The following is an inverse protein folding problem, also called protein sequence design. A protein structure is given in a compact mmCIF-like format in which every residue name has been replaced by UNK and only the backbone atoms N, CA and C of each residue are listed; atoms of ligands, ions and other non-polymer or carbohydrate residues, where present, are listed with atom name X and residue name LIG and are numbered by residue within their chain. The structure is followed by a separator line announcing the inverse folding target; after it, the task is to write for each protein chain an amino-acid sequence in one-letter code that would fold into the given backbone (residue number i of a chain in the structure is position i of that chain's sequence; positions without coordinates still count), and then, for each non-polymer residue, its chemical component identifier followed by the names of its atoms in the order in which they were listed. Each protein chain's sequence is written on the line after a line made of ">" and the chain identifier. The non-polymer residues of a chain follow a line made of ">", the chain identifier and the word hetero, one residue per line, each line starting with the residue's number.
data_IF_474928469904
#
_entry.id   IF_474928469904
#
_cell.length_a   1.000
_cell.length_b   1.000
_cell.length_c   1.000
_cell.angle_alpha   90.00
_cell.angle_beta   90.00
_cell.angle_gamma   90.00
#
_symmetry.space_group_name_H-M   'P 1'
#
loop_
_entity.id
_entity.type
_entity.pdbx_description
1 polymer ?
#
# COMPACT_ATOMS: atom_id res chain seq x y z
N UNK A 1 -0.75 -3.86 -12.76
CA UNK A 1 -1.98 -3.59 -12.78
C UNK A 1 -2.57 -4.53 -13.49
N UNK A 2 -3.73 -5.60 -12.37
CA UNK A 2 -4.47 -6.40 -12.56
C UNK A 2 -5.62 -6.72 -12.65
N UNK A 3 -6.26 -5.37 -12.62
CA UNK A 3 -7.99 -5.42 -12.07
C UNK A 3 -8.54 -4.92 -13.57
N UNK A 4 -9.84 -5.30 -13.94
CA UNK A 4 -10.83 -5.14 -14.88
C UNK A 4 -10.72 -3.50 -15.58
N UNK A 5 -10.93 -2.52 -13.94
CA UNK A 5 -11.62 -1.15 -14.03
C UNK A 5 -10.28 -0.79 -12.42
N UNK A 6 -10.15 -0.07 -12.84
CA UNK A 6 -9.06 0.95 -12.20
C UNK A 6 -9.59 2.06 -11.48
N UNK A 7 -9.87 2.78 -10.22
CA UNK A 7 -10.35 3.81 -9.41
C UNK A 7 -9.17 4.53 -9.37
N UNK A 8 -9.63 5.62 -9.35
CA UNK A 8 -8.95 6.46 -7.89
C UNK A 8 -9.46 8.01 -7.74
N UNK A 9 -9.04 8.41 -6.69
CA UNK A 9 -9.59 9.79 -6.21
C UNK A 9 -8.80 10.98 -7.28
N UNK A 10 -9.29 11.91 -7.18
CA UNK A 10 -8.83 13.54 -8.28
C UNK A 10 -7.49 13.82 -7.54
N UNK A 11 -7.17 13.74 -6.05
CA UNK A 11 -5.94 13.77 -5.39
C UNK A 11 -5.23 12.56 -4.99
N UNK A 12 -5.50 11.19 -5.13
CA UNK A 12 -4.56 10.37 -5.42
C UNK A 12 -3.19 10.22 -6.03
N UNK A 13 -2.28 10.38 -5.18
CA UNK A 13 -1.15 10.40 -5.52
C UNK A 13 -0.40 9.12 -6.24
N UNK A 14 -0.09 9.02 -7.71
CA UNK A 14 0.13 7.77 -8.60
C UNK A 14 1.45 8.23 -9.41
N UNK A 15 1.69 6.73 -9.70
CA UNK A 15 3.34 6.89 -10.52
C UNK A 15 4.15 6.53 -9.88
N UNK A 16 5.32 7.12 -10.04
CA UNK A 16 6.62 6.56 -9.16
C UNK A 16 7.20 5.16 -9.69
N UNK A 17 7.13 5.01 -10.84
CA UNK A 17 7.42 3.88 -11.80
C UNK A 17 8.76 3.85 -11.77
N UNK A 18 9.69 3.22 -10.71
CA UNK A 18 10.89 3.29 -11.00
C UNK A 18 11.73 2.82 -10.00
N UNK A 19 13.25 3.15 -9.60
CA UNK A 19 13.76 2.52 -8.69
C UNK A 19 14.97 4.11 -8.36
N UNK A 20 15.77 3.84 -7.00
CA UNK A 20 16.25 4.37 -6.29
C UNK A 20 17.19 3.37 -5.95
N UNK A 21 18.94 2.85 -5.93
CA UNK A 21 19.85 2.34 -5.21
C UNK A 21 20.68 3.03 -4.79
N UNK A 22 20.48 3.36 -3.12
CA UNK A 22 21.51 3.94 -2.52
C UNK A 22 22.56 3.21 -1.80
N UNK A 23 24.11 2.90 -3.05
CA UNK A 23 24.65 1.87 -1.89
C UNK A 23 25.14 2.52 -0.85
N UNK A 24 25.08 2.12 0.50
CA UNK A 24 25.64 2.78 2.15
C UNK A 24 27.34 2.45 1.65
N UNK A 25 27.87 3.68 1.17
CA UNK A 25 29.75 3.35 1.17
C UNK A 25 30.76 3.42 2.36
N UNK A 26 30.75 2.78 3.26
CA UNK A 26 31.44 2.75 4.73
C UNK A 26 33.00 2.42 4.61
N UNK A 27 33.29 2.57 3.27
CA UNK A 27 35.01 2.47 3.71
C UNK A 27 36.02 3.64 3.89
N UNK A 28 35.37 5.16 3.49
CA UNK A 28 36.13 5.57 4.43
C UNK A 28 35.59 6.04 6.14
N UNK A 29 34.50 5.88 6.10
CA UNK A 29 34.23 5.25 8.13
C UNK A 29 34.92 4.66 8.45
N UNK A 30 35.56 3.13 7.75
CA UNK A 30 36.67 2.12 8.55
C UNK A 30 37.80 2.59 8.87
N UNK A 31 38.18 3.66 8.06
CA UNK A 31 39.25 3.97 7.77
C UNK A 31 39.91 4.96 8.44
N UNK A 32 39.00 5.85 9.23
CA UNK A 32 38.95 7.08 9.79
C UNK A 32 38.35 6.78 11.30
N UNK A 33 37.48 5.92 11.36
CA UNK A 33 37.72 5.53 13.09
C UNK A 33 37.53 4.24 13.49
N UNK A 34 38.02 3.20 12.64
CA UNK A 34 37.97 1.69 13.04
C UNK A 34 39.45 1.56 13.38
N UNK A 35 40.78 2.42 13.16
CA UNK A 35 41.87 2.11 13.33
C UNK A 35 42.08 0.59 12.50
N UNK A 36 42.61 1.00 11.17
CA UNK A 36 43.56 -0.01 10.57
C UNK A 36 42.57 -0.95 10.89
N UNK A 37 41.42 -1.72 10.81
CA UNK A 37 40.55 -2.97 10.67
C UNK A 37 40.57 -3.39 9.10
N UNK A 38 41.30 -4.34 9.01
CA UNK A 38 41.15 -5.14 7.98
C UNK A 38 39.84 -5.95 7.60
N UNK A 39 38.76 -5.52 7.21
CA UNK A 39 37.71 -6.74 6.67
C UNK A 39 37.55 -7.29 5.60
N UNK A 40 38.34 -8.36 5.84
CA UNK A 40 38.56 -9.63 4.20
C UNK A 40 37.06 -10.28 4.03
N UNK A 41 36.22 -10.92 2.91
CA UNK A 41 35.35 -11.03 2.33
C UNK A 41 36.28 -12.16 1.83
N UNK A 42 35.42 -13.53 2.49
CA UNK A 42 35.79 -14.79 1.98
C UNK A 42 34.15 -15.37 1.03
N UNK A 43 34.45 -15.20 -0.56
CA UNK A 43 33.56 -15.66 -1.15
C UNK A 43 33.64 -16.36 -2.45
N UNK A 44 32.61 -16.96 -2.76
CA UNK A 44 32.46 -18.47 -4.16
C UNK A 44 33.06 -17.84 -5.23
N UNK A 45 32.82 -16.66 -5.83
CA UNK A 45 33.20 -16.10 -6.99
C UNK A 45 33.04 -14.11 -6.38
N UNK A 46 33.36 -13.53 -7.50
CA UNK A 46 33.46 -12.01 -7.34
C UNK A 46 32.35 -11.52 -7.60
N UNK A 47 31.08 -11.99 -8.16
CA UNK A 47 29.42 -11.53 -8.53
C UNK A 47 29.01 -11.69 -7.06
N UNK A 48 29.53 -12.29 -6.34
CA UNK A 48 28.91 -12.80 -4.82
C UNK A 48 29.04 -11.32 -3.86
N UNK A 49 30.12 -10.56 -4.44
CA UNK A 49 30.15 -9.11 -3.49
C UNK A 49 30.35 -8.09 -4.02
N UNK A 50 28.82 -8.00 -4.89
CA UNK A 50 28.59 -6.43 -5.64
C UNK A 50 28.42 -5.42 -4.58
N UNK A 51 28.27 -4.72 -5.16
CA UNK A 51 28.37 -3.17 -3.93
C UNK A 51 28.63 -3.70 -2.33
N UNK A 52 29.88 -4.17 -2.39
CA UNK A 52 30.56 -4.21 -0.75
C UNK A 52 30.88 -3.10 -0.46
N UNK A 53 30.18 -2.54 1.05
CA UNK A 53 30.23 -1.50 1.43
C UNK A 53 31.50 -1.08 1.65
N UNK A 54 32.51 -1.52 1.70
CA UNK A 54 34.10 -1.76 2.31
C UNK A 54 35.02 -1.44 1.35
N UNK A 55 34.71 -1.61 0.51
CA UNK A 55 35.52 -2.01 -0.82
C UNK A 55 34.95 -0.61 -1.78
N UNK A 56 35.82 0.07 -2.66
CA UNK A 56 35.47 0.96 -3.39
C UNK A 56 33.92 0.53 -4.60
N UNK A 57 33.23 1.41 -5.21
CA UNK A 57 32.39 1.13 -6.07
C UNK A 57 32.64 0.86 -7.00
N UNK A 58 32.60 -0.38 -7.78
CA UNK A 58 33.40 -0.91 -9.13
C UNK A 58 31.70 0.18 -10.08
N UNK A 59 32.53 0.16 -10.92
CA UNK A 59 32.00 0.99 -11.95
C UNK A 59 31.18 -0.03 -13.00
N UNK A 60 31.60 -1.26 -13.04
CA UNK A 60 31.17 -2.71 -13.49
C UNK A 60 29.62 -3.29 -12.90
N UNK A 61 29.71 -3.07 -11.53
CA UNK A 61 28.82 -3.44 -10.61
C UNK A 61 27.03 -2.39 -10.80
N UNK A 62 27.49 -1.10 -11.26
CA UNK A 62 26.58 0.19 -11.25
C UNK A 62 26.08 -0.19 -12.30
N UNK A 63 26.32 0.12 -13.67
CA UNK A 63 26.29 -0.64 -14.85
C UNK A 63 25.27 -2.07 -14.88
N UNK A 64 25.57 -3.11 -14.52
CA UNK A 64 24.76 -4.09 -14.10
C UNK A 64 23.16 -3.71 -13.34
N UNK A 65 23.66 -3.35 -12.37
CA UNK A 65 22.52 -2.88 -11.52
C UNK A 65 21.84 -1.91 -12.04
N UNK A 66 21.92 -0.57 -13.01
CA UNK A 66 20.83 0.20 -14.13
C UNK A 66 20.31 -0.80 -15.19
N UNK A 67 20.99 -1.82 -16.30
CA UNK A 67 20.50 -2.44 -16.74
C UNK A 67 19.53 -3.39 -16.13
N UNK A 68 20.06 -3.96 -15.11
CA UNK A 68 18.99 -4.92 -14.48
C UNK A 68 17.69 -3.99 -14.09
N UNK A 69 17.64 -3.00 -13.51
CA UNK A 69 16.68 -2.26 -13.12
C UNK A 69 15.82 -1.40 -14.14
N UNK A 70 16.69 -0.92 -15.20
CA UNK A 70 15.84 -0.53 -16.87
C UNK A 70 15.06 -1.37 -16.96
N UNK A 71 15.61 -2.96 -17.29
CA UNK A 71 14.63 -4.23 -18.26
C UNK A 71 13.43 -4.10 -16.99
N UNK A 72 13.69 -3.99 -15.55
CA UNK A 72 12.28 -4.20 -14.43
C UNK A 72 11.29 -3.04 -14.52
N UNK A 73 12.07 -1.92 -15.36
CA UNK A 73 10.70 -1.38 -15.24
C UNK A 73 10.17 -1.28 -16.75
N UNK A 74 10.81 -1.62 -17.63
CA UNK A 74 10.61 -1.71 -18.85
C UNK A 74 9.61 -2.94 -18.76
N UNK A 75 9.68 -4.44 -17.72
CA UNK A 75 9.10 -5.25 -18.05
C UNK A 75 7.53 -4.79 -17.59
N UNK A 76 7.56 -3.63 -16.38
CA UNK A 76 6.53 -3.32 -15.57
C UNK A 76 5.97 -2.00 -16.54
N UNK A 77 6.34 -1.37 -17.39
CA UNK A 77 5.11 -0.64 -18.22
C UNK A 77 4.75 -1.39 -19.18
N UNK A 78 5.65 -1.94 -20.44
CA UNK A 78 5.14 -3.62 -21.10
C UNK A 78 4.20 -3.74 -20.29
N UNK A 79 3.74 -4.47 -19.16
CA UNK A 79 3.01 -5.33 -18.47
C UNK A 79 1.53 -4.33 -17.98
N UNK A 80 1.81 -3.04 -18.23
CA UNK A 80 0.55 -1.84 -17.87
C UNK A 80 0.35 -1.69 -19.18
N UNK A 81 0.81 -1.33 -20.17
CA UNK A 81 0.35 -1.44 -21.63
C UNK A 81 -0.08 -2.59 -22.30
N UNK A 82 0.10 -3.14 -21.88
CA UNK A 82 -0.56 -4.44 -22.94
C UNK A 82 -1.99 -4.63 -22.18
N UNK A 83 -2.45 -4.03 -20.80
CA UNK A 83 -3.16 -4.80 -20.29
C UNK A 83 -4.30 -3.24 -20.44
N UNK A 84 -3.61 -2.09 -20.33
CA UNK A 84 -4.60 -1.30 -20.64
C UNK A 84 -4.92 -0.77 -21.96
N UNK A 85 -3.89 -1.34 -22.76
CA UNK A 85 -4.92 -1.93 -24.62
C UNK A 85 -4.71 -0.30 -25.14
N UNK A 86 -5.78 -0.07 -25.68
CA UNK A 86 -6.41 1.33 -26.50
C UNK A 86 -6.50 2.42 -25.35
N UNK A 87 -6.70 2.15 -24.21
CA UNK A 87 -6.96 3.22 -23.02
C UNK A 87 -5.72 3.73 -22.80
N UNK A 88 -4.51 3.77 -22.88
CA UNK A 88 -3.51 4.10 -22.92
C UNK A 88 -2.76 4.83 -23.80
N UNK A 89 -2.86 5.98 -23.55
CA UNK A 89 -2.06 7.07 -24.22
C UNK A 89 -0.49 7.06 -24.59
N UNK A 90 -0.31 7.51 -25.21
CA UNK A 90 1.28 7.32 -25.56
C UNK A 90 1.89 8.73 -24.22
N UNK A 91 1.64 9.70 -24.44
CA UNK A 91 1.87 10.46 -23.09
C UNK A 91 1.80 9.61 -21.81
N UNK A 92 0.84 8.74 -21.66
CA UNK A 92 0.74 8.10 -20.30
C UNK A 92 1.73 6.54 -20.36
N UNK A 93 1.98 6.12 -21.69
CA UNK A 93 3.34 5.50 -21.11
C UNK A 93 4.38 6.14 -20.83
N UNK A 94 5.07 7.12 -21.87
CA UNK A 94 6.12 8.00 -21.76
C UNK A 94 6.08 8.18 -19.56
N UNK A 95 4.94 8.52 -19.20
CA UNK A 95 5.24 9.26 -17.98
C UNK A 95 5.17 7.90 -17.11
N UNK A 96 4.68 6.52 -17.25
CA UNK A 96 4.76 5.19 -16.64
C UNK A 96 6.05 4.67 -16.58
N UNK A 97 6.94 5.76 -17.60
CA UNK A 97 8.66 5.32 -17.69
C UNK A 97 9.58 6.35 -17.28
N UNK A 98 9.08 7.76 -16.82
CA UNK A 98 9.66 8.33 -16.15
C UNK A 98 9.94 8.49 -15.00
N UNK A 99 9.49 7.89 -13.92
CA UNK A 99 9.17 7.81 -12.06
C UNK A 99 8.47 9.10 -12.14
N UNK A 100 7.87 9.62 -12.93
CA UNK A 100 7.06 11.24 -12.29
C UNK A 100 6.00 10.60 -11.51
N UNK A 101 5.18 11.52 -10.59
CA UNK A 101 4.31 11.49 -9.51
C UNK A 101 3.28 12.62 -10.25
N UNK A 102 1.92 11.72 -10.00
CA UNK A 102 0.69 12.71 -10.47
C UNK A 102 -0.76 12.37 -9.65
N UNK A 103 -1.60 13.31 -10.15
CA UNK A 103 -2.37 13.06 -9.82
C UNK A 103 -3.77 12.31 -10.14
N UNK A 104 -4.98 11.92 -9.69
CA UNK A 104 -5.44 10.81 -10.08
C UNK A 104 -6.27 11.03 -11.22
N UNK A 105 -6.61 12.84 -11.02
CA UNK A 105 -6.72 13.80 -12.24
C UNK A 105 -6.57 13.40 -13.68
N UNK A 106 -5.07 13.53 -13.69
CA UNK A 106 -4.33 13.62 -14.41
C UNK A 106 -4.23 12.29 -15.00
N UNK A 107 -3.88 11.44 -14.15
CA UNK A 107 -3.71 9.61 -14.63
C UNK A 107 -5.13 9.56 -15.41
N UNK A 108 -6.22 9.56 -15.09
CA UNK A 108 -7.79 9.49 -15.34
C UNK A 108 -7.41 10.29 -17.27
N UNK A 109 -6.61 11.29 -17.46
CA UNK A 109 -6.82 11.78 -18.45
C UNK A 109 -5.36 11.01 -19.63
N UNK A 110 -4.66 10.18 -18.80
CA UNK A 110 -3.53 9.80 -19.86
C UNK A 110 -4.07 8.22 -20.18
N UNK A 111 -5.36 7.95 -19.44
CA UNK A 111 -5.91 6.41 -19.66
C UNK A 111 -5.13 5.53 -18.42
N UNK A 112 -4.21 6.00 -17.77
CA UNK A 112 -4.07 5.29 -16.30
C UNK A 112 -4.91 4.74 -15.50
N UNK A 113 -5.97 5.23 -15.58
CA UNK A 113 -7.36 5.33 -14.61
C UNK A 113 -8.46 5.15 -15.19
N UNK A 114 -9.21 4.46 -15.32
CA UNK A 114 -10.20 4.39 -15.84
C UNK A 114 -11.48 5.17 -15.10
N UNK A 115 -11.49 5.01 -13.67
CA UNK A 115 -12.70 6.48 -13.08
C UNK A 115 -12.56 6.90 -11.72
N UNK A 116 -12.69 8.06 -11.84
CA UNK A 116 -12.46 9.16 -10.78
C UNK A 116 -13.44 8.92 -9.64
N UNK A 117 -13.36 8.18 -9.04
CA UNK A 117 -14.54 7.95 -7.74
C UNK A 117 -13.95 6.92 -6.76
N UNK A 118 -14.57 7.18 -5.66
CA UNK A 118 -14.38 5.76 -4.68
C UNK A 118 -14.80 4.77 -4.73
N UNK A 119 -14.73 3.36 -4.34
CA UNK A 119 -15.15 1.98 -4.56
C UNK A 119 -16.11 2.06 -3.99
N UNK A 120 -16.70 2.97 -2.83
CA UNK A 120 -18.15 3.04 -2.33
C UNK A 120 -19.21 2.91 -3.00
N UNK A 121 -18.60 3.94 -4.23
CA UNK A 121 -19.66 4.68 -4.98
C UNK A 121 -19.66 3.76 -6.18
N UNK A 122 -18.37 3.11 -6.88
CA UNK A 122 -18.32 2.34 -8.38
C UNK A 122 -19.37 1.51 -7.23
N UNK A 123 -19.42 0.67 -6.34
CA UNK A 123 -20.19 -0.75 -6.08
C UNK A 123 -21.65 -0.30 -5.82
N UNK A 124 -22.08 0.78 -5.26
CA UNK A 124 -23.39 1.21 -5.36
C UNK A 124 -24.07 1.27 -6.70
N UNK A 125 -23.11 2.01 -7.45
CA UNK A 125 -23.95 2.08 -9.20
C UNK A 125 -23.95 0.66 -9.70
N UNK A 126 -22.89 -0.31 -9.60
CA UNK A 126 -22.70 -1.49 -10.21
C UNK A 126 -23.42 -2.10 -9.87
N UNK A 127 -23.83 -2.58 -8.33
CA UNK A 127 -24.24 -3.36 -7.62
C UNK A 127 -25.58 -3.09 -7.09
N UNK A 128 -26.54 -2.54 -7.44
CA UNK A 128 -27.47 -1.53 -6.75
C UNK A 128 -28.36 -2.98 -5.91
N UNK A 129 -28.59 -2.48 -4.44
CA UNK A 129 -29.21 -3.52 -4.00
C UNK A 129 -28.58 -4.61 -3.45
N UNK A 130 -27.38 -4.63 -3.31
CA UNK A 130 -26.29 -5.19 -2.55
C UNK A 130 -25.81 -4.30 -1.77
N UNK A 131 -25.85 -4.60 -0.07
CA UNK A 131 -24.66 -3.64 0.84
C UNK A 131 -23.53 -4.68 1.14
N UNK A 132 -22.66 -4.03 0.17
CA UNK A 132 -21.60 -3.80 0.29
C UNK A 132 -21.10 -3.24 1.80
N UNK A 133 -20.39 -3.98 2.82
CA UNK A 133 -20.05 -3.34 3.93
C UNK A 133 -18.50 -3.53 4.03
N UNK A 134 -17.90 -2.43 4.07
CA UNK A 134 -16.28 -3.07 4.43
C UNK A 134 -16.22 -3.41 6.07
N UNK A 135 -16.00 -4.33 6.61
CA UNK A 135 -15.56 -5.06 7.35
C UNK A 135 -14.59 -4.22 8.76
N UNK A 136 -14.98 -3.03 9.46
CA UNK A 136 -14.29 -2.35 10.18
C UNK A 136 -14.23 -2.94 11.50
N UNK A 137 -12.94 -3.28 11.77
CA UNK A 137 -12.14 -4.37 12.73
C UNK A 137 -12.83 -3.52 13.84
N UNK A 138 -13.26 -4.56 14.80
CA UNK A 138 -13.89 -3.98 16.03
C UNK A 138 -13.23 -3.23 16.56
N UNK A 139 -13.26 -2.09 18.13
CA UNK A 139 -11.94 -1.81 18.78
C UNK A 139 -11.07 -2.64 19.67
N UNK A 140 -12.33 -4.03 19.86
CA UNK A 140 -11.35 -5.34 21.01
C UNK A 140 -10.25 -5.86 19.72
N UNK A 141 -10.68 -6.08 18.46
CA UNK A 141 -9.71 -6.27 17.37
C UNK A 141 -8.36 -5.60 17.47
N UNK A 142 -8.27 -4.28 17.12
CA UNK A 142 -7.91 -2.76 17.80
C UNK A 142 -6.79 -2.97 18.68
N UNK A 143 -7.28 -3.22 20.01
CA UNK A 143 -6.28 -3.24 21.35
C UNK A 143 -6.20 -4.81 21.14
N UNK A 144 -6.02 -5.64 20.14
CA UNK A 144 -4.95 -7.14 20.55
C UNK A 144 -6.05 -7.96 21.37
N UNK A 145 -7.05 -7.43 21.93
CA UNK A 145 -7.97 -8.16 22.79
C UNK A 145 -8.84 -9.71 22.25
N UNK A 146 -8.60 -9.49 20.81
CA UNK A 146 -9.21 -10.45 19.75
C UNK A 146 -8.26 -11.49 18.83
N UNK A 147 -7.15 -12.31 19.51
CA UNK A 147 -6.05 -12.44 18.71
C UNK A 147 -6.86 -13.42 18.13
N UNK A 148 -8.02 -14.09 17.67
CA UNK A 148 -8.05 -15.25 17.56
C UNK A 148 -9.13 -14.70 15.89
N UNK A 149 -8.45 -14.90 14.80
CA UNK A 149 -9.25 -14.68 13.55
C UNK A 149 -8.14 -13.90 12.11
N UNK A 150 -6.93 -14.45 12.34
CA UNK A 150 -6.24 -14.57 11.65
C UNK A 150 -6.92 -15.78 10.06
N UNK A 151 -7.78 -16.13 10.01
CA UNK A 151 -7.47 -16.68 8.97
C UNK A 151 -8.68 -16.18 7.66
N UNK A 152 -8.11 -15.78 6.78
CA UNK A 152 -8.62 -14.78 5.61
C UNK A 152 -9.38 -16.06 4.62
N UNK A 153 -10.42 -16.25 5.15
CA UNK A 153 -11.78 -16.54 4.19
C UNK A 153 -12.05 -15.45 3.83
N UNK A 154 -12.30 -15.05 2.05
CA UNK A 154 -13.33 -14.01 1.90
C UNK A 154 -14.04 -14.90 0.99
N UNK A 155 -15.15 -15.07 2.50
CA UNK A 155 -16.34 -15.46 2.04
C UNK A 155 -17.48 -14.49 2.17
N UNK A 156 -18.08 -14.35 1.03
CA UNK A 156 -19.75 -13.28 0.53
C UNK A 156 -20.41 -14.28 1.66
N UNK A 157 -20.93 -14.16 3.00
CA UNK A 157 -21.63 -14.75 3.86
C UNK A 157 -22.77 -14.30 3.62
N UNK A 158 -24.13 -14.72 3.21
CA UNK A 158 -25.14 -14.91 3.12
C UNK A 158 -25.52 -15.20 4.25
N UNK A 159 -26.87 -14.15 5.21
CA UNK A 159 -27.52 -14.63 6.60
C UNK A 159 -26.84 -16.02 7.19
N UNK A 160 -26.40 -15.30 8.24
CA UNK A 160 -26.48 -16.62 9.74
C UNK A 160 -26.97 -15.48 11.03
N UNK A 161 -27.42 -16.13 12.19
CA UNK A 161 -28.29 -14.81 12.95
C UNK A 161 -26.78 -14.99 14.07
N UNK A 162 -26.23 -14.05 14.08
CA UNK A 162 -24.92 -14.20 15.35
C UNK A 162 -25.84 -14.62 17.02
N UNK A 163 -25.56 -15.71 17.35
CA UNK A 163 -25.75 -16.08 18.72
C UNK A 163 -24.12 -15.46 19.28
N UNK A 164 -23.76 -14.60 19.68
CA UNK A 164 -23.11 -13.56 20.05
C UNK A 164 -22.23 -14.33 21.45
N UNK A 165 -21.46 -14.13 21.07
CA UNK A 165 -20.53 -14.79 22.70
C UNK A 165 -20.52 -14.00 23.83
N UNK A 166 -21.68 -12.73 24.00
CA UNK A 166 -22.01 -12.13 24.83
C UNK A 166 -22.72 -12.68 25.96
N UNK A 167 -23.44 -13.72 25.84
CA UNK A 167 -24.00 -14.59 26.88
C UNK A 167 -22.97 -15.34 27.76
N UNK A 168 -21.92 -15.61 27.64
CA UNK A 168 -20.96 -16.22 27.79
C UNK A 168 -20.32 -15.21 28.92
N UNK A 169 -20.21 -13.95 29.34
CA UNK A 169 -19.70 -12.52 30.02
C UNK A 169 -20.71 -12.64 31.40
N UNK A 170 -20.08 -12.25 32.80
CA UNK A 170 -20.90 -12.60 33.64
C UNK A 170 -21.56 -10.97 33.39
N UNK A 171 -22.53 -11.00 34.53
CA UNK A 171 -23.29 -9.54 34.17
C UNK A 171 -22.74 -8.59 34.86
N UNK A 172 -21.85 -8.22 35.68
CA UNK A 172 -20.89 -7.51 35.70
C UNK A 172 -19.80 -6.92 34.60
N UNK A 173 -19.89 -8.06 33.65
CA UNK A 173 -18.72 -7.56 31.96
C UNK A 173 -19.60 -7.07 31.71
N UNK A 174 -20.98 -7.94 31.45
CA UNK A 174 -21.76 -7.05 30.04
C UNK A 174 -21.83 -5.57 30.96
N UNK A 175 -22.57 -5.06 31.63
CA UNK A 175 -22.68 -3.43 32.17
C UNK A 175 -21.56 -3.12 32.03
N UNK A 176 -20.63 -2.90 31.97
CA UNK A 176 -19.04 -2.65 31.50
C UNK A 176 -18.89 -2.80 30.56
N UNK A 177 -19.27 -2.86 29.72
CA UNK A 177 -19.32 -3.17 28.14
C UNK A 177 -20.28 -2.25 27.52
N UNK A 178 -21.51 -2.40 28.03
CA UNK A 178 -22.43 -1.34 27.80
C UNK A 178 -22.42 0.21 27.75
N UNK A 179 -21.58 0.22 29.60
CA UNK A 179 -21.18 1.87 29.44
C UNK A 179 -20.11 2.32 28.58
N UNK A 180 -19.29 1.21 28.07
CA UNK A 180 -17.98 1.73 27.47
C UNK A 180 -18.40 1.88 26.46
N UNK A 181 -19.65 1.28 25.28
CA UNK A 181 -20.24 1.26 24.10
C UNK A 181 -20.73 2.92 24.12
N UNK A 182 -21.79 3.12 25.45
CA UNK A 182 -22.45 4.19 25.48
C UNK A 182 -21.32 5.06 25.25
N UNK A 183 -20.58 5.46 25.92
CA UNK A 183 -19.22 6.24 26.48
C UNK A 183 -18.85 6.72 24.85
N UNK A 184 -18.04 5.63 24.48
CA UNK A 184 -17.77 5.62 22.78
C UNK A 184 -18.04 5.95 21.34
N UNK A 185 -19.49 5.53 21.89
CA UNK A 185 -20.50 6.30 20.91
C UNK A 185 -20.55 7.89 21.15
N UNK A 186 -21.00 8.49 22.61
CA UNK A 186 -21.35 9.83 22.67
C UNK A 186 -19.71 10.45 22.23
N UNK A 187 -18.58 9.94 22.01
CA UNK A 187 -17.24 10.21 22.09
C UNK A 187 -17.15 10.26 20.25
N UNK A 188 -17.71 9.63 19.74
CA UNK A 188 -17.38 9.08 17.90
C UNK A 188 -18.24 10.24 17.39
N UNK A 189 -19.32 10.53 17.92
CA UNK A 189 -20.45 11.59 17.93
C UNK A 189 -20.41 12.88 17.67
N UNK A 190 -19.45 13.58 18.93
CA UNK A 190 -19.33 14.42 19.24
C UNK A 190 -17.70 14.62 18.07
N UNK A 191 -16.97 13.81 17.78
CA UNK A 191 -15.95 13.96 16.94
C UNK A 191 -16.54 14.26 15.47
N UNK A 192 -17.65 13.44 14.89
CA UNK A 192 -18.04 13.48 13.43
C UNK A 192 -19.11 14.71 13.34
N UNK A 193 -19.87 15.86 14.77
CA UNK A 193 -20.43 16.50 14.55
C UNK A 193 -19.30 18.06 14.51
N UNK A 194 -18.73 17.66 14.07
CA UNK A 194 -17.82 18.66 13.92
C UNK A 194 -17.12 19.46 12.67
N UNK A 195 -17.97 18.21 11.68
CA UNK A 195 -17.76 18.62 10.02
C UNK A 195 -18.89 18.75 9.61
N UNK A 196 -19.65 18.84 9.97
CA UNK A 196 -21.38 19.93 9.92
C UNK A 196 -21.30 21.45 10.03
N UNK A 197 -20.64 22.63 10.41
CA UNK A 197 -20.70 23.69 10.22
C UNK A 197 -20.12 24.16 9.07
N UNK A 198 -21.11 24.94 8.04
CA UNK A 198 -20.45 25.53 6.68
C UNK A 198 -19.65 26.98 7.27
N UNK A 199 -18.66 26.74 6.75
CA UNK A 199 -17.76 28.06 5.99
C UNK A 199 -18.72 29.36 5.47
N UNK A 200 -18.86 29.77 6.29
CA UNK A 200 -19.18 31.37 5.33
C UNK A 200 -17.88 31.95 5.44
#
# INVERSE_FOLDING_TARGET
>A
MYGDTILADRCTMMGNIGYRMTPWLMKEMLREKLWDSKVEFRHAGENKVRFNRFKDLRQEDVEWALNLFNNRVDYIVDAIAKKRGTKLTNEGRDLLASGETILGAEAHRLGIVDLLQTPDVYFHDKMPGQHIAFARGSWKQKLGLASTLFSADFSVSQDQPAASLVDQLSASEQEVALLVEEAMMDVLCRQNVRLQQPLI
#
